data_IF_435142993987
#
_entry.id   IF_435142993987
#
_cell.length_a   1.000
_cell.length_b   1.000
_cell.length_c   1.000
_cell.angle_alpha   90.00
_cell.angle_beta   90.00
_cell.angle_gamma   90.00
#
_symmetry.space_group_name_H-M   'P 1'
#
loop_
_entity.id
_entity.type
_entity.pdbx_description
1 polymer ?
#
# COMPACT_ATOMS: atom_id res chain seq x y z
N UNK A 1 -30.22 -21.90 -24.28
CA UNK A 1 -29.38 -21.40 -22.76
C UNK A 1 -28.50 -20.72 -22.75
N UNK A 2 -28.80 -19.42 -22.78
CA UNK A 2 -27.38 -18.34 -22.73
C UNK A 2 -26.92 -17.96 -21.17
N UNK A 3 -25.96 -18.74 -20.68
CA UNK A 3 -25.38 -18.37 -18.88
C UNK A 3 -24.65 -17.20 -19.47
N UNK A 4 -25.56 -16.18 -18.87
CA UNK A 4 -24.78 -14.47 -18.76
C UNK A 4 -24.06 -14.94 -17.54
N UNK A 5 -22.93 -15.37 -16.98
CA UNK A 5 -22.00 -14.60 -16.00
C UNK A 5 -21.95 -13.22 -15.69
N UNK A 6 -22.96 -12.94 -14.88
CA UNK A 6 -22.51 -11.79 -14.37
C UNK A 6 -21.41 -11.66 -13.36
N UNK A 7 -20.82 -9.98 -14.14
CA UNK A 7 -19.34 -10.02 -13.17
C UNK A 7 -19.57 -10.18 -11.79
N UNK A 8 -18.63 -11.39 -11.00
CA UNK A 8 -18.44 -11.28 -9.94
C UNK A 8 -18.82 -10.32 -8.61
N UNK A 9 -19.56 -9.76 -8.21
CA UNK A 9 -19.52 -9.04 -6.84
C UNK A 9 -18.44 -8.74 -5.81
N UNK A 10 -17.48 -9.75 -6.09
CA UNK A 10 -15.88 -9.32 -5.64
C UNK A 10 -15.29 -8.27 -6.03
N UNK A 11 -15.89 -7.74 -7.08
CA UNK A 11 -15.08 -7.00 -7.84
C UNK A 11 -15.41 -5.69 -7.31
N UNK A 12 -16.86 -5.09 -6.36
CA UNK A 12 -17.22 -4.25 -5.80
C UNK A 12 -16.60 -3.39 -4.89
N UNK A 13 -15.62 -4.22 -4.07
CA UNK A 13 -14.62 -3.82 -3.18
C UNK A 13 -13.44 -3.60 -2.96
N UNK A 14 -12.79 -3.42 -4.13
CA UNK A 14 -11.53 -3.21 -4.28
C UNK A 14 -11.03 -2.20 -5.27
N UNK A 15 -10.87 -0.78 -4.93
CA UNK A 15 -10.12 0.08 -5.34
C UNK A 15 -9.39 -0.02 -6.90
N UNK A 16 -10.75 0.39 -7.66
CA UNK A 16 -9.69 0.30 -8.96
C UNK A 16 -9.95 1.82 -9.41
N UNK A 17 -8.52 2.35 -9.11
CA UNK A 17 -8.64 3.41 -9.72
C UNK A 17 -7.05 3.81 -10.11
N UNK A 18 -7.07 5.08 -11.02
CA UNK A 18 -5.60 5.20 -11.86
C UNK A 18 -4.93 6.10 -10.79
N UNK A 19 -4.03 5.88 -10.03
CA UNK A 19 -3.04 6.16 -9.03
C UNK A 19 -1.81 6.83 -9.57
N UNK A 20 -1.91 8.22 -9.43
CA UNK A 20 -0.67 8.97 -9.95
C UNK A 20 0.05 9.53 -8.86
N UNK A 21 0.18 9.20 -7.71
CA UNK A 21 1.30 9.66 -6.33
C UNK A 21 0.63 9.15 -5.04
N UNK A 22 1.71 8.91 -4.39
CA UNK A 22 0.96 9.00 -3.05
C UNK A 22 1.61 9.66 -2.01
N UNK A 23 1.45 10.12 -1.28
CA UNK A 23 1.66 10.79 0.40
C UNK A 23 1.57 10.34 1.15
N UNK A 24 2.87 10.37 2.54
CA UNK A 24 2.32 9.48 3.83
C UNK A 24 2.78 10.52 4.52
N UNK A 25 1.78 10.58 5.96
CA UNK A 25 1.70 11.25 6.64
C UNK A 25 1.79 10.82 7.82
N UNK A 26 1.99 11.69 9.29
CA UNK A 26 1.97 10.52 10.25
C UNK A 26 2.13 11.51 11.30
N UNK A 27 1.87 11.45 12.25
CA UNK A 27 1.88 12.38 13.83
C UNK A 27 3.59 12.22 14.28
N UNK A 28 3.66 13.40 14.58
CA UNK A 28 5.33 13.49 15.08
C UNK A 28 5.89 12.63 15.65
N UNK A 29 5.39 11.77 16.53
CA UNK A 29 5.98 10.54 17.30
C UNK A 29 6.55 9.15 16.17
N UNK A 30 5.56 9.50 15.40
CA UNK A 30 5.76 8.18 14.41
C UNK A 30 7.31 8.23 13.74
N UNK A 31 8.03 7.26 13.24
CA UNK A 31 9.56 7.29 12.76
C UNK A 31 9.21 7.71 11.43
N UNK A 32 10.37 9.30 11.27
CA UNK A 32 10.28 9.18 9.41
C UNK A 32 11.16 8.10 8.90
N UNK A 33 11.85 7.40 9.08
CA UNK A 33 12.32 6.31 8.41
C UNK A 33 11.20 5.52 7.93
N UNK A 34 10.27 5.26 8.90
CA UNK A 34 9.26 4.30 8.71
C UNK A 34 8.02 5.04 7.62
N UNK A 35 8.37 6.57 7.69
CA UNK A 35 7.00 7.16 6.59
C UNK A 35 7.96 6.94 5.28
N UNK A 36 8.99 6.79 5.15
CA UNK A 36 9.92 7.41 4.18
C UNK A 36 9.81 5.79 3.38
N UNK A 37 9.77 4.50 3.78
CA UNK A 37 9.71 3.27 3.74
C UNK A 37 8.80 3.09 2.95
N UNK A 38 7.58 3.87 3.50
CA UNK A 38 6.08 3.07 3.05
C UNK A 38 6.05 3.65 1.76
N UNK A 39 6.77 4.86 1.54
CA UNK A 39 6.58 5.83 0.43
C UNK A 39 6.83 5.15 -0.88
N UNK A 40 8.22 4.83 -0.19
CA UNK A 40 9.01 4.43 -1.19
C UNK A 40 8.53 3.12 -1.70
N UNK A 41 7.91 2.15 -1.05
CA UNK A 41 7.47 1.09 -1.87
C UNK A 41 6.42 0.87 -2.38
N UNK A 42 5.24 2.27 -1.95
CA UNK A 42 4.18 2.31 -2.79
C UNK A 42 4.37 3.29 -4.14
N UNK A 43 5.31 3.98 -4.38
CA UNK A 43 5.76 4.83 -5.18
C UNK A 43 6.28 4.03 -6.52
N UNK A 44 7.27 2.97 -5.96
CA UNK A 44 7.51 2.09 -6.51
C UNK A 44 6.94 1.44 -7.81
N UNK A 45 5.86 0.55 -6.91
CA UNK A 45 4.91 0.00 -7.47
C UNK A 45 3.84 0.87 -8.37
N UNK A 46 3.53 2.12 -7.76
CA UNK A 46 2.60 3.08 -8.65
C UNK A 46 3.17 3.42 -9.91
N UNK A 47 4.88 3.28 -10.39
CA UNK A 47 5.86 3.77 -11.30
C UNK A 47 5.32 2.78 -12.39
N UNK A 48 5.34 1.32 -11.79
CA UNK A 48 5.12 -0.30 -12.58
C UNK A 48 3.76 -0.62 -13.03
N UNK A 49 2.64 0.52 -12.10
CA UNK A 49 1.19 0.12 -12.03
C UNK A 49 1.04 0.95 -14.12
N UNK A 50 0.70 0.31 -15.15
CA UNK A 50 0.03 0.32 -16.09
C UNK A 50 -1.43 -0.37 -16.49
N UNK A 51 -2.05 0.76 -16.71
CA UNK A 51 -3.57 0.60 -16.82
C UNK A 51 -4.46 0.79 -18.49
N UNK A 52 -4.67 -0.52 -18.77
CA UNK A 52 -5.45 -0.85 -20.13
C UNK A 52 -6.36 0.17 -20.20
N UNK A 53 -7.15 0.27 -19.25
CA UNK A 53 -8.87 0.89 -19.48
C UNK A 53 -8.43 2.44 -18.50
N UNK A 54 -9.02 3.30 -19.25
CA UNK A 54 -9.12 4.39 -18.44
C UNK A 54 -10.11 4.74 -16.88
N UNK A 55 -9.27 4.68 -16.19
CA UNK A 55 -9.61 4.67 -14.79
C UNK A 55 -10.09 6.39 -14.04
N UNK A 56 -10.83 6.46 -13.25
CA UNK A 56 -10.69 7.91 -12.33
C UNK A 56 -9.44 7.89 -11.67
N UNK A 57 -9.19 8.75 -11.94
CA UNK A 57 -7.71 9.86 -11.21
C UNK A 57 -7.55 10.34 -10.29
N UNK A 58 -6.38 9.41 -9.54
CA UNK A 58 -6.42 9.60 -7.94
C UNK A 58 -5.18 9.67 -7.43
N UNK A 59 -5.16 10.82 -6.62
CA UNK A 59 -3.54 10.47 -5.57
C UNK A 59 -3.69 10.06 -4.14
N UNK A 60 -3.05 9.49 -3.48
CA UNK A 60 -3.28 8.85 -1.94
C UNK A 60 -2.87 9.34 -1.10
N UNK A 61 -3.39 9.65 0.34
CA UNK A 61 -3.22 10.42 1.14
C UNK A 61 -2.67 9.04 2.06
N UNK A 62 -1.94 8.15 2.39
CA UNK A 62 -1.41 7.34 3.69
C UNK A 62 -0.97 8.11 4.81
N UNK A 63 -2.04 8.01 5.80
CA UNK A 63 -1.72 8.34 7.08
C UNK A 63 -2.36 7.30 7.90
N UNK A 64 -0.42 7.33 8.67
CA UNK A 64 0.01 6.42 9.97
C UNK A 64 -0.75 6.99 11.12
N UNK A 65 -1.92 6.32 11.34
CA UNK A 65 -2.57 6.82 12.90
C UNK A 65 -2.06 6.61 14.04
N UNK A 66 -1.29 5.71 14.25
CA UNK A 66 -0.37 5.24 15.27
C UNK A 66 0.13 4.16 14.65
N UNK A 67 1.21 3.82 15.76
CA UNK A 67 1.94 3.19 15.78
C UNK A 67 2.59 2.07 17.12
N UNK A 68 1.75 1.14 17.24
CA UNK A 68 2.30 0.59 18.42
C UNK A 68 3.55 -0.52 18.48
N UNK A 69 4.55 -0.50 19.25
CA UNK A 69 5.01 -1.67 19.57
C UNK A 69 4.96 -1.99 20.89
N UNK A 70 5.24 -3.81 21.40
CA UNK A 70 4.91 -4.30 22.36
C UNK A 70 5.85 -5.64 22.24
N UNK A 71 6.06 -6.45 23.56
CA UNK A 71 6.88 -7.12 23.77
C UNK A 71 5.75 -8.46 23.52
N UNK A 72 6.43 -9.52 23.24
CA UNK A 72 5.40 -10.78 22.43
C UNK A 72 6.48 -11.47 23.24
N UNK A 73 5.54 -12.87 23.24
CA UNK A 73 6.14 -14.32 24.50
C UNK A 73 7.93 -14.74 23.79
N UNK A 74 7.95 -14.31 22.20
CA UNK A 74 9.32 -14.04 21.62
C UNK A 74 9.38 -13.23 20.60
N UNK A 75 10.15 -12.23 21.24
CA UNK A 75 10.54 -11.45 20.40
C UNK A 75 9.53 -10.27 19.97
N UNK A 76 8.78 -9.52 19.35
CA UNK A 76 7.97 -7.92 19.59
C UNK A 76 7.16 -8.16 18.44
N UNK A 77 5.86 -7.08 18.33
CA UNK A 77 4.91 -7.34 17.83
C UNK A 77 5.20 -5.78 17.41
N UNK A 78 4.41 -5.65 16.19
CA UNK A 78 4.83 -4.30 15.94
C UNK A 78 3.41 -4.22 14.92
N UNK A 79 2.30 -3.18 15.32
CA UNK A 79 1.18 -2.66 14.62
C UNK A 79 1.07 -1.16 13.80
N UNK A 80 0.60 -1.07 13.06
CA UNK A 80 0.11 0.59 12.63
C UNK A 80 -1.60 0.83 11.71
N UNK A 81 -1.96 1.58 12.59
CA UNK A 81 -3.34 1.71 11.76
C UNK A 81 -3.19 2.72 10.83
N UNK A 82 -3.58 2.37 10.07
CA UNK A 82 -3.38 3.28 8.73
C UNK A 82 -4.95 3.50 7.98
N UNK A 83 -4.97 4.90 7.66
CA UNK A 83 -6.35 5.60 7.00
C UNK A 83 -5.56 5.69 5.65
N UNK A 84 -5.93 5.22 4.15
CA UNK A 84 -5.92 5.47 3.01
C UNK A 84 -6.91 6.38 2.50
N UNK A 85 -6.99 7.48 2.31
CA UNK A 85 -7.68 8.65 0.84
C UNK A 85 -7.18 8.78 -0.62
N UNK A 86 -8.71 8.19 -1.10
CA UNK A 86 -8.05 8.79 -2.45
C UNK A 86 -8.59 9.93 -3.22
N UNK A 87 -7.79 11.13 -3.29
CA UNK A 87 -8.52 12.06 -3.82
C UNK A 87 -8.49 12.30 -5.12
N UNK A 88 -9.41 12.47 -5.59
CA UNK A 88 -9.86 12.60 -7.52
C UNK A 88 -8.56 13.77 -7.70
N UNK A 89 -8.18 13.73 -9.04
CA UNK A 89 -6.66 14.65 -9.18
C UNK A 89 -7.22 15.90 -9.92
N UNK A 90 -8.39 15.92 -10.34
CA UNK A 90 -9.27 16.99 -10.91
C UNK A 90 -10.01 17.91 -10.00
N UNK A 91 -10.43 17.50 -9.11
CA UNK A 91 -11.11 18.29 -7.97
C UNK A 91 -10.66 18.56 -6.47
N UNK A 92 -9.55 17.39 -6.38
CA UNK A 92 -9.20 17.44 -4.77
C UNK A 92 -10.28 16.92 -3.73
N UNK A 93 -11.40 16.28 -4.61
CA UNK A 93 -12.24 15.51 -3.52
C UNK A 93 -12.31 14.04 -3.42
N UNK A 94 -12.42 13.73 -2.31
CA UNK A 94 -11.89 12.29 -1.53
C UNK A 94 -13.09 11.74 -1.81
N UNK A 95 -12.47 10.48 -2.79
CA UNK A 95 -14.11 10.08 -3.17
C UNK A 95 -14.01 8.14 -3.08
N UNK A 96 -12.70 7.81 -2.22
CA UNK A 96 -13.01 6.72 -1.41
C UNK A 96 -11.71 6.53 0.28
N UNK A 97 -11.76 6.03 0.70
CA UNK A 97 -11.50 6.04 2.32
C UNK A 97 -11.24 4.24 2.29
N UNK A 98 -9.86 4.27 3.01
CA UNK A 98 -9.98 2.51 3.31
C UNK A 98 -9.18 2.68 4.48
N UNK A 99 -9.64 1.97 5.85
CA UNK A 99 -9.43 1.80 6.99
C UNK A 99 -8.42 0.28 7.55
N UNK A 100 -7.01 -0.05 7.73
CA UNK A 100 -6.90 -1.39 8.19
C UNK A 100 -5.71 -1.05 9.37
N UNK A 101 -5.38 -2.16 9.78
CA UNK A 101 -4.63 -2.64 10.65
C UNK A 101 -3.53 -3.34 10.03
N UNK A 102 -2.10 -2.87 10.17
CA UNK A 102 -0.99 -3.72 9.42
C UNK A 102 -0.28 -3.98 10.56
N UNK A 103 0.49 -5.50 11.11
CA UNK A 103 0.62 -6.43 12.61
C UNK A 103 1.99 -7.20 11.84
N UNK A 104 2.79 -6.62 12.23
CA UNK A 104 4.21 -7.73 11.52
C UNK A 104 4.98 -8.09 13.00
N UNK A 105 5.41 -9.55 13.35
CA UNK A 105 6.52 -9.69 14.32
C UNK A 105 7.74 -10.19 14.44
N UNK A 106 8.40 -10.19 14.94
CA UNK A 106 9.99 -10.04 14.63
C UNK A 106 10.66 -10.06 15.89
N UNK A 107 11.87 -10.78 15.81
CA UNK A 107 13.35 -10.98 17.04
C UNK A 107 13.72 -9.59 16.89
N UNK A 108 14.26 -8.93 15.68
CA UNK A 108 14.77 -7.78 15.54
C UNK A 108 14.35 -6.26 15.29
N UNK A 109 14.50 -5.56 16.22
CA UNK A 109 13.86 -4.09 16.43
C UNK A 109 14.22 -3.62 15.36
N UNK A 110 15.15 -3.63 14.17
CA UNK A 110 15.53 -2.85 13.31
C UNK A 110 14.76 -3.27 11.46
N UNK A 111 14.73 -4.88 11.96
CA UNK A 111 13.66 -5.61 11.37
C UNK A 111 12.66 -5.35 11.05
N UNK A 112 11.61 -4.81 12.45
CA UNK A 112 10.31 -4.92 12.58
C UNK A 112 10.06 -3.35 12.08
N UNK A 113 10.39 -2.91 12.04
CA UNK A 113 10.33 -1.00 11.19
C UNK A 113 10.23 -1.49 9.85
N UNK A 114 11.36 -1.82 9.31
CA UNK A 114 11.43 -2.67 7.64
C UNK A 114 9.84 -3.65 7.21
N UNK A 115 9.53 -4.07 7.98
CA UNK A 115 8.45 -5.64 8.05
C UNK A 115 7.10 -4.89 7.91
N UNK A 116 7.19 -4.11 9.12
CA UNK A 116 5.94 -2.96 9.21
C UNK A 116 5.53 -1.76 8.05
N UNK A 117 6.51 -0.82 7.43
CA UNK A 117 6.35 -0.65 6.62
C UNK A 117 6.28 -1.38 5.06
N UNK A 118 6.89 -2.63 4.79
CA UNK A 118 6.64 -3.71 3.86
C UNK A 118 5.09 -3.96 4.53
N UNK A 119 4.98 -4.35 5.41
CA UNK A 119 3.27 -4.91 5.81
C UNK A 119 2.49 -3.60 4.97
N UNK A 120 2.63 -2.56 5.02
CA UNK A 120 1.37 -1.18 5.04
C UNK A 120 1.85 -1.26 3.58
N UNK A 121 2.97 -1.03 2.98
CA UNK A 121 2.79 -0.90 1.72
C UNK A 121 1.77 -2.21 0.72
N UNK A 122 2.21 -3.04 1.71
CA UNK A 122 1.80 -4.12 0.64
C UNK A 122 0.39 -4.79 0.96
N UNK A 123 -0.57 -4.05 1.99
CA UNK A 123 -1.80 -3.97 1.83
C UNK A 123 -2.28 -3.10 0.63
N UNK A 124 -1.11 -1.12 1.05
CA UNK A 124 -1.90 -0.62 0.28
C UNK A 124 -2.39 -1.06 -1.52
N UNK A 125 -0.95 -1.61 -1.94
CA UNK A 125 -0.71 -2.17 -3.13
C UNK A 125 -2.06 -3.08 -3.65
N UNK A 126 -2.17 -4.04 -2.81
CA UNK A 126 -3.11 -4.88 -2.62
C UNK A 126 -4.56 -4.17 -2.80
N UNK A 127 -4.66 -3.17 -1.92
CA UNK A 127 -6.30 -2.53 -1.58
C UNK A 127 -6.27 -1.92 -3.65
N UNK A 128 -5.43 -1.30 -3.86
CA UNK A 128 -5.66 -0.53 -5.04
C UNK A 128 -4.93 -1.04 -6.23
N UNK A 129 -4.94 -2.66 -5.87
CA UNK A 129 -4.35 -3.50 -7.16
C UNK A 129 -3.40 -2.90 -8.25
N UNK A 130 -2.23 -2.00 -7.53
CA UNK A 130 -1.43 -1.72 -7.66
C UNK A 130 -0.30 -3.12 -8.73
N UNK A 131 0.73 -2.92 -9.34
CA UNK A 131 1.46 -3.85 -9.90
C UNK A 131 2.42 -4.04 -8.58
N UNK A 132 3.00 -5.21 -8.69
CA UNK A 132 4.63 -5.54 -7.61
C UNK A 132 5.82 -5.28 -8.15
N UNK A 133 6.57 -4.33 -7.75
CA UNK A 133 7.67 -4.58 -8.77
C UNK A 133 8.65 -5.85 -8.78
N UNK A 134 9.00 -5.91 -10.19
CA UNK A 134 9.60 -7.38 -10.69
C UNK A 134 11.00 -7.84 -9.45
N UNK A 135 11.52 -8.57 -8.99
CA UNK A 135 12.37 -8.68 -8.31
C UNK A 135 13.32 -8.27 -9.25
N UNK A 136 14.60 -7.62 -9.56
CA UNK A 136 15.90 -7.31 -10.20
C UNK A 136 16.22 -8.06 -10.33
N UNK A 137 16.07 -9.71 -10.12
CA UNK A 137 17.10 -10.55 -10.28
C UNK A 137 16.82 -11.32 -12.09
N UNK A 138 15.71 -10.86 -12.32
CA UNK A 138 15.67 -11.36 -14.00
C UNK A 138 16.28 -10.82 -15.18
N UNK A 139 16.80 -9.26 -14.65
CA UNK A 139 17.54 -8.65 -15.91
C UNK A 139 18.38 -8.44 -16.41
N UNK A 140 19.71 -9.66 -15.52
CA UNK A 140 21.24 -9.30 -15.77
C UNK A 140 21.08 -10.62 -16.47
N UNK A 141 20.48 -11.81 -16.57
CA UNK A 141 20.78 -13.05 -17.27
C UNK A 141 20.62 -12.59 -18.66
N UNK A 142 20.31 -11.72 -19.48
CA UNK A 142 19.73 -11.56 -20.70
C UNK A 142 20.55 -11.00 -21.70
N UNK A 143 22.01 -10.38 -21.45
CA UNK A 143 22.79 -9.83 -22.27
C UNK A 143 24.02 -9.99 -22.56
N UNK A 144 24.70 -11.34 -22.94
CA UNK A 144 25.96 -11.26 -23.01
C UNK A 144 26.52 -10.28 -24.12
#
# INVERSE_FOLDING_TARGET
MSFRLMPDDADKNRLVYDVRGAFVAAQPEISHRLMQMVHSYVSESIDVTSRATVRPRVVLTIRLASVKKEPFLLGARSSARVVVRAAAVTTGEVIAEAKFTATVYGLDKDSLERDLAYGVASRVIQEFQLAKPAPATLATALFP
#
